data_IF_046817020748
#
_entry.id   IF_046817020748
#
_cell.length_a   1.000
_cell.length_b   1.000
_cell.length_c   1.000
_cell.angle_alpha   90.00
_cell.angle_beta   90.00
_cell.angle_gamma   90.00
#
_symmetry.space_group_name_H-M   'P 1'
#
loop_
_entity.id
_entity.type
_entity.pdbx_description
1 polymer ?
#
# COMPACT_ATOMS: atom_id res chain seq x y z
N UNK A 1 -41.06 17.35 -2.12
CA UNK A 1 -40.99 16.28 -1.45
C UNK A 1 -39.67 15.41 -1.17
N UNK A 2 -38.70 15.29 -0.67
CA UNK A 2 -37.64 14.68 -0.19
C UNK A 2 -38.63 13.38 1.11
N UNK A 3 -38.67 12.04 0.78
CA UNK A 3 -38.29 11.04 1.68
C UNK A 3 -36.83 10.07 2.04
N UNK A 4 -36.49 10.33 3.11
CA UNK A 4 -35.13 10.20 3.75
C UNK A 4 -35.57 8.38 4.13
N UNK A 5 -34.47 7.73 3.76
CA UNK A 5 -34.09 6.59 4.44
C UNK A 5 -32.29 6.43 5.01
N UNK A 6 -32.40 6.55 6.13
CA UNK A 6 -30.98 6.43 7.12
C UNK A 6 -30.82 4.81 7.38
N UNK A 7 -29.81 4.91 7.36
CA UNK A 7 -28.88 3.83 8.28
C UNK A 7 -27.73 4.10 9.01
N UNK A 8 -28.07 5.23 9.69
CA UNK A 8 -26.97 5.15 11.00
C UNK A 8 -26.20 3.54 11.31
N UNK A 9 -25.01 3.82 11.46
CA UNK A 9 -24.54 3.13 12.42
C UNK A 9 -23.22 3.85 12.36
N UNK A 10 -22.70 4.43 13.50
CA UNK A 10 -21.51 5.01 14.09
C UNK A 10 -21.67 6.33 14.49
N UNK A 11 -22.37 6.20 16.26
CA UNK A 11 -21.75 7.17 16.78
C UNK A 11 -20.80 8.42 17.26
N UNK A 12 -20.56 9.42 17.23
CA UNK A 12 -19.27 9.52 17.68
C UNK A 12 -18.31 10.27 16.89
N UNK A 13 -18.30 10.95 15.66
CA UNK A 13 -17.53 11.79 15.02
C UNK A 13 -18.51 12.88 14.62
N UNK A 14 -18.86 13.57 15.88
CA UNK A 14 -18.80 14.96 15.94
C UNK A 14 -17.75 15.77 15.59
N UNK A 15 -17.97 15.89 13.35
CA UNK A 15 -16.44 16.94 12.90
C UNK A 15 -16.76 18.43 13.47
N UNK A 16 -16.20 19.05 14.51
CA UNK A 16 -16.59 20.27 14.74
C UNK A 16 -15.81 21.14 13.53
N UNK A 17 -17.05 21.84 12.73
CA UNK A 17 -16.54 22.62 11.57
C UNK A 17 -15.79 23.67 12.15
N UNK A 18 -14.55 24.42 12.71
CA UNK A 18 -13.59 25.36 13.20
C UNK A 18 -12.71 26.02 11.80
N UNK A 19 -13.63 26.87 11.28
CA UNK A 19 -12.57 27.79 10.20
C UNK A 19 -11.07 27.73 10.10
N UNK A 20 -10.57 27.51 9.14
CA UNK A 20 -9.05 28.00 8.68
C UNK A 20 -8.23 28.98 9.29
N UNK A 21 -7.91 29.20 10.10
CA UNK A 21 -6.73 29.82 10.38
C UNK A 21 -5.40 28.87 9.98
N UNK A 22 -4.51 29.29 9.43
CA UNK A 22 -3.25 29.70 9.05
C UNK A 22 -2.80 27.97 8.69
N UNK A 23 -2.88 27.33 7.42
CA UNK A 23 -2.59 26.37 6.98
C UNK A 23 -0.83 25.80 7.52
N UNK A 24 -1.01 24.49 8.81
CA UNK A 24 -0.19 23.93 8.89
C UNK A 24 -1.18 22.56 8.61
N UNK A 25 -0.05 22.17 7.13
CA UNK A 25 -0.41 20.96 7.28
C UNK A 25 -0.54 19.85 7.66
N UNK A 26 -0.60 19.49 9.04
CA UNK A 26 -0.69 18.31 9.29
C UNK A 26 -0.35 17.17 8.28
N UNK A 27 1.01 16.74 7.72
CA UNK A 27 1.21 15.66 7.30
C UNK A 27 0.63 14.35 8.23
N UNK A 28 -0.43 13.54 7.65
CA UNK A 28 -0.42 12.65 8.71
C UNK A 28 0.58 11.70 9.11
N UNK A 29 1.15 11.86 10.42
CA UNK A 29 2.10 11.13 10.77
C UNK A 29 1.79 9.62 10.36
N UNK A 30 2.35 9.07 9.74
CA UNK A 30 2.36 7.81 9.36
C UNK A 30 2.15 6.67 10.59
N UNK A 31 1.23 6.07 10.83
CA UNK A 31 0.93 5.85 12.19
C UNK A 31 1.58 4.21 11.62
N UNK A 32 2.40 3.64 12.34
CA UNK A 32 2.96 2.44 12.04
C UNK A 32 4.23 2.45 10.90
N UNK A 33 4.83 3.74 10.23
CA UNK A 33 5.88 3.27 9.49
C UNK A 33 7.17 2.56 9.56
N UNK A 34 7.28 2.44 10.93
CA UNK A 34 8.58 1.36 11.43
C UNK A 34 7.96 -0.19 11.83
N UNK A 35 6.55 0.08 11.91
CA UNK A 35 5.97 -1.41 12.30
C UNK A 35 5.45 -2.34 11.41
N UNK A 36 5.31 -1.61 9.85
CA UNK A 36 4.15 -2.40 8.92
C UNK A 36 5.18 -2.13 7.62
N UNK A 37 5.53 -3.11 6.92
CA UNK A 37 5.86 -3.33 5.72
C UNK A 37 4.79 -3.67 4.74
N UNK A 38 4.56 -3.78 3.32
CA UNK A 38 4.13 -3.30 2.46
C UNK A 38 4.41 -4.68 1.35
N UNK A 39 3.51 -5.74 0.74
CA UNK A 39 3.95 -6.36 0.05
C UNK A 39 3.44 -6.25 -1.40
N UNK A 40 4.20 -6.26 -2.34
CA UNK A 40 3.51 -5.94 -3.40
C UNK A 40 3.47 -7.00 -4.44
N UNK A 41 2.85 -8.10 -4.72
CA UNK A 41 3.24 -9.05 -5.93
C UNK A 41 2.81 -8.13 -7.28
N UNK A 42 3.68 -8.41 -8.17
CA UNK A 42 3.35 -7.84 -9.32
C UNK A 42 4.18 -8.72 -10.67
N UNK A 43 3.68 -8.44 -12.12
CA UNK A 43 4.30 -8.77 -13.32
C UNK A 43 4.58 -7.73 -14.21
N UNK A 44 4.09 -6.26 -14.14
CA UNK A 44 4.36 -5.20 -14.78
C UNK A 44 4.90 -4.05 -13.54
N UNK A 45 5.54 -2.76 -14.23
CA UNK A 45 5.85 -1.95 -13.46
C UNK A 45 5.00 -0.96 -12.48
N UNK A 46 6.04 -0.38 -11.52
CA UNK A 46 5.23 0.04 -10.21
C UNK A 46 5.16 1.84 -10.60
N UNK A 47 5.24 2.15 -11.67
CA UNK A 47 4.63 3.50 -11.89
C UNK A 47 3.61 4.38 -11.50
N UNK A 48 2.38 3.43 -10.80
CA UNK A 48 1.45 3.80 -9.89
C UNK A 48 2.06 4.33 -8.86
N UNK A 49 3.10 4.08 -8.30
CA UNK A 49 3.61 4.59 -6.59
C UNK A 49 4.05 5.91 -6.83
N UNK A 50 4.45 6.73 -8.26
CA UNK A 50 4.97 7.77 -8.09
C UNK A 50 3.70 8.81 -7.87
N UNK A 51 2.13 8.21 -8.54
CA UNK A 51 0.69 8.65 -7.79
C UNK A 51 0.48 9.29 -6.62
N UNK A 52 0.43 7.21 -5.84
CA UNK A 52 0.25 7.20 -4.35
C UNK A 52 1.56 7.45 -3.74
N UNK A 53 2.27 8.36 -3.96
CA UNK A 53 3.85 8.54 -3.47
C UNK A 53 3.50 8.85 -1.80
N UNK A 54 2.52 10.07 -1.70
CA UNK A 54 2.68 10.24 -0.19
C UNK A 54 2.00 9.53 0.47
N UNK A 55 1.54 8.02 0.50
CA UNK A 55 1.16 6.93 1.09
C UNK A 55 1.75 5.94 1.47
N UNK A 56 2.91 5.34 -0.02
CA UNK A 56 3.76 4.95 0.32
C UNK A 56 5.38 5.03 0.59
N UNK A 57 5.67 5.86 0.71
CA UNK A 57 7.23 6.54 1.14
C UNK A 57 7.51 6.77 2.13
N UNK A 58 6.58 6.54 3.27
CA UNK A 58 6.92 6.49 4.59
C UNK A 58 6.91 4.69 5.07
N UNK A 59 6.69 4.15 4.29
CA UNK A 59 6.61 2.51 4.68
C UNK A 59 7.76 1.73 3.69
N UNK A 60 7.99 0.33 3.69
CA UNK A 60 9.40 -0.40 3.35
C UNK A 60 8.29 -1.00 2.85
N UNK A 61 8.67 -1.29 1.49
CA UNK A 61 7.98 -2.13 0.21
C UNK A 61 8.57 -3.15 -0.08
N UNK A 62 8.07 -4.60 0.31
CA UNK A 62 8.33 -5.78 -0.50
C UNK A 62 7.93 -6.45 -1.67
N UNK A 63 8.62 -6.53 -2.88
CA UNK A 63 8.38 -6.43 -4.21
C UNK A 63 8.47 -7.80 -4.53
N UNK A 64 7.16 -8.10 -5.02
CA UNK A 64 7.28 -9.40 -5.73
C UNK A 64 7.20 -9.96 -6.84
N UNK A 65 8.13 -10.24 -7.86
CA UNK A 65 7.67 -10.61 -9.24
C UNK A 65 7.46 -12.02 -9.57
N UNK A 66 6.07 -12.07 -9.81
CA UNK A 66 5.28 -13.51 -9.39
C UNK A 66 5.15 -13.38 -11.46
N UNK A 67 6.37 -13.07 -12.20
CA UNK A 67 5.71 -13.29 -13.74
C UNK A 67 7.01 -13.88 -14.53
N UNK A 68 7.48 -13.38 -15.79
CA UNK A 68 8.49 -14.32 -16.10
C UNK A 68 9.96 -13.01 -15.42
N UNK A 69 10.56 -14.27 -15.25
CA UNK A 69 12.22 -13.63 -14.22
C UNK A 69 13.31 -12.49 -15.43
N UNK A 70 12.79 -13.12 -16.88
CA UNK A 70 13.38 -12.24 -17.69
C UNK A 70 13.31 -11.09 -17.87
N UNK A 71 12.05 -10.50 -17.67
CA UNK A 71 11.45 -9.28 -17.37
C UNK A 71 11.62 -8.76 -16.06
N UNK A 72 12.83 -6.93 -16.55
CA UNK A 72 12.93 -6.63 -15.46
C UNK A 72 11.62 -5.43 -14.77
N UNK A 73 11.21 -5.14 -13.32
CA UNK A 73 10.27 -4.91 -13.03
C UNK A 73 10.50 -3.60 -12.49
N UNK A 74 10.42 -2.57 -13.61
CA UNK A 74 10.76 -0.99 -12.96
C UNK A 74 10.12 -0.28 -11.76
N UNK A 75 10.72 0.15 -10.90
CA UNK A 75 10.55 0.87 -9.18
C UNK A 75 10.56 2.13 -9.77
N UNK A 76 10.04 2.93 -9.30
CA UNK A 76 10.42 4.77 -9.41
C UNK A 76 11.63 5.19 -7.79
N UNK A 77 12.12 6.05 -8.32
CA UNK A 77 13.09 6.23 -7.49
C UNK A 77 12.78 7.03 -5.81
N UNK A 78 13.59 6.69 -4.92
CA UNK A 78 13.27 7.52 -3.62
C UNK A 78 12.21 6.24 -2.92
N UNK A 79 11.97 5.23 -3.29
CA UNK A 79 11.18 4.39 -2.39
C UNK A 79 12.78 3.36 -1.75
N UNK A 80 12.11 3.07 -0.42
CA UNK A 80 12.95 2.15 0.43
C UNK A 80 11.83 0.83 -0.17
N UNK A 81 12.92 -0.68 -1.04
CA UNK A 81 12.21 -1.62 -1.00
C UNK A 81 13.20 -2.64 -1.18
N UNK A 82 12.29 -3.98 -0.74
CA UNK A 82 13.82 -5.12 -1.90
C UNK A 82 12.87 -6.11 -2.55
N UNK A 83 13.33 -6.39 -3.38
CA UNK A 83 13.04 -7.19 -4.60
C UNK A 83 13.59 -8.32 -4.59
N UNK A 84 12.12 -9.70 -4.55
CA UNK A 84 12.34 -10.64 -4.78
C UNK A 84 11.40 -11.26 -5.87
N UNK A 85 12.37 -11.99 -6.53
CA UNK A 85 11.67 -13.36 -7.46
C UNK A 85 10.86 -14.63 -6.69
N UNK A 86 10.03 -15.14 -7.67
CA UNK A 86 9.61 -16.56 -7.12
C UNK A 86 10.10 -17.58 -6.67
N UNK A 87 11.48 -17.75 -6.95
CA UNK A 87 12.54 -18.74 -6.70
C UNK A 87 12.84 -18.52 -5.26
N UNK A 88 13.06 -16.89 -4.90
CA UNK A 88 13.63 -16.15 -3.46
C UNK A 88 12.55 -16.77 -2.47
N UNK A 89 11.34 -15.90 -2.76
CA UNK A 89 10.43 -16.35 -2.37
C UNK A 89 9.74 -17.92 -1.78
N UNK A 90 10.14 -18.88 -2.47
CA UNK A 90 10.13 -20.55 -2.47
C UNK A 90 11.31 -21.29 -1.73
N UNK A 91 12.32 -20.22 -1.60
CA UNK A 91 13.50 -20.64 -0.87
C UNK A 91 13.53 -20.19 0.90
N UNK A 92 12.96 -18.72 0.78
CA UNK A 92 12.49 -18.42 2.13
C UNK A 92 11.78 -18.74 2.91
N UNK A 93 10.08 -19.02 2.35
CA UNK A 93 8.84 -19.12 2.73
C UNK A 93 8.88 -20.68 2.18
N UNK A 94 9.50 -21.24 1.75
CA UNK A 94 9.16 -22.79 1.50
C UNK A 94 7.64 -22.97 0.92
N UNK A 95 7.09 -24.11 1.56
CA UNK A 95 5.41 -25.05 1.25
C UNK A 95 4.66 -23.44 1.79
N UNK A 96 5.18 -22.53 2.50
CA UNK A 96 4.49 -20.88 2.85
C UNK A 96 4.20 -20.00 1.91
N UNK A 97 5.46 -20.37 0.64
CA UNK A 97 5.35 -19.58 -0.35
C UNK A 97 3.99 -18.91 -1.14
N UNK A 98 3.31 -20.44 -1.21
CA UNK A 98 1.94 -19.68 -1.66
C UNK A 98 1.07 -18.40 -1.38
N UNK A 99 1.02 -18.28 0.31
CA UNK A 99 0.52 -17.57 0.96
C UNK A 99 0.54 -16.11 -0.05
N UNK A 100 1.03 -15.76 -0.25
CA UNK A 100 1.55 -14.35 -1.22
C UNK A 100 1.13 -14.31 -2.99
N UNK A 101 0.84 -15.60 -3.23
CA UNK A 101 0.24 -15.69 -4.43
C UNK A 101 -0.96 -15.23 -4.80
N UNK A 102 -1.24 -14.70 -5.95
CA UNK A 102 -2.34 -14.85 -6.13
C UNK A 102 -3.15 -15.67 -6.94
N UNK A 103 -3.57 -16.44 -6.40
CA UNK A 103 -4.72 -17.55 -6.62
C UNK A 103 -6.24 -16.68 -7.46
N UNK A 104 -6.06 -16.60 -8.43
CA UNK A 104 -7.30 -15.75 -8.93
C UNK A 104 -8.48 -17.04 -8.84
N UNK A 105 -9.32 -16.20 -8.17
CA UNK A 105 -10.94 -16.97 -8.09
C UNK A 105 -11.71 -16.78 -10.06
#
# INVERSE_FOLDING_TARGET
>A
ASFSSSLSLFPDLSFSLTSPMAGTTVSPTPLLKDELDIVIPTIRNLDFLEMWRPFFQPYHLIIVQDGDPSRTIRVPEGFDYELYNRNDINRILGPKASCISFKGL
#
